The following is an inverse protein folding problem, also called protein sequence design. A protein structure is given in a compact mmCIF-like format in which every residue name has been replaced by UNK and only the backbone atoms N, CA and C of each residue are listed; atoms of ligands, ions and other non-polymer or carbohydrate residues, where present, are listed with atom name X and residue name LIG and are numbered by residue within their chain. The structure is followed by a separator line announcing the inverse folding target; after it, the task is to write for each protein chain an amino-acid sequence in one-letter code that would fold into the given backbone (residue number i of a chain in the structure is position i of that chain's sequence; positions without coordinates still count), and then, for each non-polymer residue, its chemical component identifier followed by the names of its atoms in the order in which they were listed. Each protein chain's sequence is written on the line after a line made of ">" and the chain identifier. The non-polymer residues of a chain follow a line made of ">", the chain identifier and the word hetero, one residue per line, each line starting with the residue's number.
data_IF_668598952907
#
_entry.id   IF_668598952907
#
_cell.length_a   1.000
_cell.length_b   1.000
_cell.length_c   1.000
_cell.angle_alpha   90.00
_cell.angle_beta   90.00
_cell.angle_gamma   90.00
#
_symmetry.space_group_name_H-M   'P 1'
#
loop_
_entity.id
_entity.type
_entity.pdbx_description
1 polymer ?
#
# COMPACT_ATOMS: atom_id res chain seq x y z
N UNK A 1 -26.34 -22.50 10.88
CA UNK A 1 -27.60 -23.00 10.94
C UNK A 1 -28.44 -22.01 10.18
N UNK A 2 -28.77 -21.45 9.23
CA UNK A 2 -29.52 -20.50 8.44
C UNK A 2 -30.70 -20.99 7.61
N UNK A 3 -31.41 -22.02 7.61
CA UNK A 3 -32.73 -22.84 7.40
C UNK A 3 -33.88 -21.76 6.83
N UNK A 4 -33.96 -20.68 7.18
CA UNK A 4 -35.10 -20.05 6.96
C UNK A 4 -34.83 -18.99 6.12
N UNK A 5 -35.43 -18.65 4.79
CA UNK A 5 -35.17 -18.13 3.63
C UNK A 5 -34.81 -16.73 4.13
N UNK A 6 -35.66 -16.51 4.89
CA UNK A 6 -35.65 -14.40 5.05
C UNK A 6 -34.23 -14.43 6.08
N UNK A 7 -33.42 -15.26 6.23
CA UNK A 7 -31.95 -15.13 7.03
C UNK A 7 -30.53 -14.76 5.63
N UNK A 8 -31.60 -15.42 4.62
CA UNK A 8 -30.72 -15.64 3.83
C UNK A 8 -30.88 -14.67 2.99
N UNK A 9 -31.79 -13.75 2.84
CA UNK A 9 -32.15 -12.58 1.95
C UNK A 9 -31.54 -11.67 2.82
N UNK A 10 -31.55 -11.59 3.85
CA UNK A 10 -30.70 -10.38 4.98
C UNK A 10 -29.40 -10.04 4.72
N UNK A 11 -28.79 -11.38 4.91
CA UNK A 11 -27.23 -11.93 4.55
C UNK A 11 -27.08 -10.88 2.98
N UNK A 12 -27.45 -11.77 2.26
CA UNK A 12 -27.56 -11.09 0.46
C UNK A 12 -27.26 -9.78 0.46
N UNK A 13 -28.19 -9.13 1.46
CA UNK A 13 -28.75 -7.84 1.50
C UNK A 13 -27.29 -6.49 2.07
N UNK A 14 -27.01 -7.50 2.97
CA UNK A 14 -25.89 -6.63 3.53
C UNK A 14 -24.96 -6.75 2.75
N UNK A 15 -24.07 -7.68 1.84
CA UNK A 15 -23.30 -8.01 1.25
C UNK A 15 -23.05 -6.90 0.41
N UNK A 16 -24.26 -7.00 -0.11
CA UNK A 16 -24.81 -6.05 -1.30
C UNK A 16 -24.67 -4.77 -0.98
N UNK A 17 -25.02 -4.05 0.23
CA UNK A 17 -25.36 -2.99 0.39
C UNK A 17 -23.62 -2.50 0.79
N UNK A 18 -22.91 -3.50 1.24
CA UNK A 18 -21.64 -3.36 1.78
C UNK A 18 -20.15 -3.54 0.24
N UNK A 19 -21.05 -4.02 -0.36
CA UNK A 19 -20.32 -4.12 -2.22
C UNK A 19 -20.36 -2.87 -2.94
N UNK A 20 -21.73 -2.01 -2.65
CA UNK A 20 -22.39 -0.64 -3.29
C UNK A 20 -21.23 0.63 -2.52
N UNK A 21 -21.21 0.11 -0.96
CA UNK A 21 -20.04 0.94 -0.63
C UNK A 21 -19.29 1.12 -0.96
N UNK A 22 -18.32 -0.25 -1.23
CA UNK A 22 -17.10 -0.19 -1.85
C UNK A 22 -16.40 0.76 -3.26
N UNK A 23 -17.68 -0.34 -4.11
CA UNK A 23 -17.85 0.35 -5.17
C UNK A 23 -17.80 1.99 -5.58
N UNK A 24 -18.83 2.83 -4.40
CA UNK A 24 -18.82 4.19 -4.63
C UNK A 24 -17.62 4.39 -3.65
N UNK A 25 -16.81 3.78 -3.14
CA UNK A 25 -15.34 4.22 -2.12
C UNK A 25 -14.30 4.11 -3.55
N UNK A 26 -14.62 3.24 -4.43
CA UNK A 26 -13.76 3.07 -5.15
C UNK A 26 -13.68 4.56 -6.89
N UNK A 27 -15.02 4.36 -6.86
CA UNK A 27 -15.43 5.75 -7.68
C UNK A 27 -15.12 7.50 -7.49
N UNK A 28 -15.24 7.21 -5.49
CA UNK A 28 -14.44 8.55 -5.16
C UNK A 28 -12.76 8.28 -5.29
N UNK A 29 -12.08 7.26 -5.03
CA UNK A 29 -10.62 7.25 -5.20
C UNK A 29 -10.44 7.34 -5.91
N UNK A 30 -11.02 7.36 -7.63
CA UNK A 30 -10.77 7.64 -8.87
C UNK A 30 -10.99 8.94 -9.63
N UNK A 31 -12.19 9.39 -8.67
CA UNK A 31 -13.02 10.90 -8.58
C UNK A 31 -11.67 11.72 -8.01
N UNK A 32 -11.11 11.71 -6.90
CA UNK A 32 -9.78 12.53 -6.44
C UNK A 32 -8.93 12.42 -7.12
N UNK A 33 -8.71 10.88 -7.21
CA UNK A 33 -7.23 10.91 -8.56
C UNK A 33 -7.31 11.36 -9.91
N UNK A 34 -8.79 11.73 -10.67
CA UNK A 34 -8.88 12.26 -11.92
C UNK A 34 -9.30 13.77 -11.79
N UNK A 35 -10.11 14.60 -10.73
CA UNK A 35 -10.44 15.65 -10.80
C UNK A 35 -9.68 17.09 -10.26
N UNK A 36 -8.99 17.73 -11.22
CA UNK A 36 -8.60 18.88 -10.84
C UNK A 36 -9.12 20.18 -9.73
N UNK A 37 -10.71 19.38 -9.54
CA UNK A 37 -11.29 20.46 -9.04
C UNK A 37 -10.88 20.13 -7.22
N UNK A 38 -10.29 19.08 -6.60
CA UNK A 38 -10.32 18.66 -5.27
C UNK A 38 -8.40 18.57 -4.73
N UNK A 39 -7.93 19.30 -6.19
CA UNK A 39 -6.37 19.84 -5.78
C UNK A 39 -5.95 20.49 -4.46
N UNK A 40 -6.09 20.03 -3.47
CA UNK A 40 -5.67 21.22 -2.69
C UNK A 40 -3.68 21.18 -2.06
N UNK A 41 -3.71 21.74 -3.61
CA UNK A 41 -2.10 21.81 -3.67
C UNK A 41 -2.12 22.51 -5.25
N UNK A 42 -0.60 22.59 -5.22
CA UNK A 42 -0.59 23.71 -6.94
C UNK A 42 -0.11 22.74 -7.53
N UNK A 43 -1.20 23.17 -8.85
CA UNK A 43 -1.19 22.17 -10.47
C UNK A 43 -0.11 20.95 -9.99
N UNK A 44 -0.19 20.00 -9.69
CA UNK A 44 0.24 18.75 -9.91
C UNK A 44 0.06 17.95 -8.50
N UNK A 45 0.39 17.00 -9.19
CA UNK A 45 0.40 15.23 -8.04
C UNK A 45 0.92 16.05 -7.07
N UNK A 46 0.54 16.33 -6.13
CA UNK A 46 1.12 16.73 -4.79
C UNK A 46 1.23 15.80 -3.72
N UNK A 47 2.55 16.08 -2.82
CA UNK A 47 2.13 14.95 -1.59
C UNK A 47 0.52 14.49 -0.99
N UNK A 48 0.32 15.95 -0.93
CA UNK A 48 -1.35 15.88 -0.34
C UNK A 48 -2.37 15.22 -0.58
N UNK A 49 -2.49 14.81 -2.02
CA UNK A 49 -3.22 13.88 -3.06
C UNK A 49 -3.27 12.47 -2.96
N UNK A 50 -1.38 12.31 -2.81
CA UNK A 50 -1.06 11.33 -2.44
C UNK A 50 -1.37 10.77 -1.00
N UNK A 51 -1.71 11.14 0.23
CA UNK A 51 -2.25 11.41 1.83
C UNK A 51 -3.87 11.14 1.53
N UNK A 52 -4.36 12.41 0.81
CA UNK A 52 -5.63 11.79 0.96
C UNK A 52 -6.35 10.74 0.27
N UNK A 53 -5.44 10.36 -1.09
CA UNK A 53 -5.70 8.91 -1.85
C UNK A 53 -5.37 7.71 -0.70
N UNK A 54 -4.17 7.69 0.36
CA UNK A 54 -4.25 7.05 0.88
C UNK A 54 -4.65 6.56 1.90
N UNK A 55 -5.66 7.63 2.42
CA UNK A 55 -6.66 8.25 3.59
C UNK A 55 -7.98 7.22 3.21
N UNK A 56 -8.51 7.69 1.78
CA UNK A 56 -9.50 6.66 1.51
C UNK A 56 -9.31 5.24 1.42
N UNK A 57 -8.02 5.38 0.42
CA UNK A 57 -7.91 3.89 0.43
C UNK A 57 -7.60 2.90 1.44
N UNK A 58 -7.27 3.30 2.76
CA UNK A 58 -6.92 2.33 4.38
C UNK A 58 -8.19 2.40 4.46
N UNK A 59 -9.05 3.14 4.48
CA UNK A 59 -11.02 3.05 5.01
C UNK A 59 -11.69 2.00 4.18
N UNK A 60 -11.15 1.97 2.32
CA UNK A 60 -12.14 0.48 1.88
C UNK A 60 -11.52 -0.47 2.16
N UNK A 61 -10.22 -0.46 2.26
CA UNK A 61 -9.45 -1.89 2.50
C UNK A 61 -9.65 -2.32 4.03
N UNK A 62 -9.99 -1.37 4.71
CA UNK A 62 -10.45 -1.97 6.34
C UNK A 62 -12.11 -2.50 6.16
N UNK A 63 -12.93 -1.62 5.30
CA UNK A 63 -14.17 -1.84 5.24
C UNK A 63 -14.39 -3.48 4.53
N UNK A 64 -13.63 -3.67 3.72
CA UNK A 64 -13.01 -4.92 2.74
C UNK A 64 -12.72 -6.03 3.84
N UNK A 65 -11.58 -5.72 4.56
CA UNK A 65 -10.97 -6.59 5.71
C UNK A 65 -12.18 -7.12 6.65
N UNK A 66 -12.97 -5.74 7.12
CA UNK A 66 -13.82 -6.16 8.26
C UNK A 66 -15.18 -7.42 8.04
N UNK A 67 -15.66 -7.07 6.22
CA UNK A 67 -16.78 -7.65 5.81
C UNK A 67 -16.52 -9.06 4.96
N UNK A 68 -15.80 -8.70 3.96
CA UNK A 68 -15.54 -10.07 3.10
C UNK A 68 -14.72 -10.92 3.39
N UNK A 69 -13.76 -10.55 4.42
CA UNK A 69 -12.55 -11.18 5.01
C UNK A 69 -13.02 -12.18 6.56
N UNK A 70 -14.73 -11.34 6.58
CA UNK A 70 -14.97 -12.43 8.20
C UNK A 70 -14.08 -12.38 9.13
N UNK A 71 -13.02 -11.13 9.11
CA UNK A 71 -12.30 -11.17 10.37
C UNK A 71 -13.29 -10.62 11.76
N UNK A 72 -14.79 -10.16 11.60
CA UNK A 72 -15.34 -9.64 12.24
C UNK A 72 -15.97 -11.18 13.37
N UNK A 73 -16.03 -12.45 12.77
CA UNK A 73 -16.69 -13.45 13.40
C UNK A 73 -15.68 -14.76 13.43
N UNK A 74 -14.50 -14.16 12.99
CA UNK A 74 -13.15 -15.32 13.31
C UNK A 74 -12.49 -15.79 14.67
N UNK A 75 -12.15 -16.33 14.87
CA UNK A 75 -11.06 -16.92 15.69
C UNK A 75 -9.73 -15.81 15.94
N UNK A 76 -9.64 -15.29 17.25
CA UNK A 76 -8.41 -14.40 17.59
C UNK A 76 -7.15 -14.50 16.91
N UNK A 77 -6.76 -15.48 16.29
CA UNK A 77 -5.33 -15.81 16.22
C UNK A 77 -5.50 -14.96 14.32
N UNK A 78 -6.11 -15.44 13.61
CA UNK A 78 -5.94 -14.08 12.14
C UNK A 78 -5.73 -12.72 12.55
N UNK A 79 -6.48 -12.37 13.50
CA UNK A 79 -6.40 -10.79 13.52
C UNK A 79 -4.72 -10.95 14.23
N UNK A 80 -4.22 -11.16 15.11
CA UNK A 80 -2.55 -11.51 14.97
C UNK A 80 -1.68 -11.55 14.14
N UNK A 81 -2.18 -12.39 12.97
CA UNK A 81 -1.07 -13.02 11.74
C UNK A 81 -1.59 -11.35 10.93
N UNK A 82 -2.83 -10.74 10.63
CA UNK A 82 -2.93 -10.03 9.87
C UNK A 82 -2.52 -8.82 10.44
N UNK A 83 -1.85 -8.47 11.55
CA UNK A 83 -1.47 -7.37 12.40
C UNK A 83 -0.15 -7.49 11.95
N UNK A 84 0.78 -8.58 12.01
CA UNK A 84 1.74 -9.04 12.12
C UNK A 84 2.31 -9.09 10.75
N UNK A 85 1.59 -8.90 9.93
CA UNK A 85 1.85 -9.23 8.25
C UNK A 85 1.87 -7.50 7.94
N UNK A 86 1.07 -6.53 8.91
CA UNK A 86 1.28 -5.30 8.31
C UNK A 86 2.49 -4.54 8.93
N UNK A 87 2.39 -4.65 10.29
CA UNK A 87 3.85 -4.33 11.02
C UNK A 87 5.02 -5.04 10.15
N UNK A 88 4.94 -5.85 9.68
CA UNK A 88 6.71 -6.66 8.53
C UNK A 88 6.41 -5.21 7.99
N UNK A 89 5.48 -5.52 6.68
CA UNK A 89 5.35 -4.55 5.59
C UNK A 89 5.60 -3.33 5.96
N UNK A 90 5.46 -2.60 7.25
CA UNK A 90 5.73 -1.31 7.48
C UNK A 90 7.34 -1.47 7.99
N UNK A 91 7.59 -2.26 8.59
CA UNK A 91 9.15 -2.60 8.61
C UNK A 91 10.04 -2.58 8.20
N UNK A 92 9.59 -3.26 6.67
CA UNK A 92 10.13 -3.31 5.40
C UNK A 92 10.50 -2.08 4.66
N UNK A 93 9.24 -1.10 4.66
CA UNK A 93 9.04 0.08 4.15
C UNK A 93 10.14 0.76 5.13
N UNK A 94 10.20 1.00 5.90
CA UNK A 94 10.88 1.78 6.48
C UNK A 94 12.46 1.05 6.79
N UNK A 95 12.97 0.20 7.14
CA UNK A 95 14.37 -0.16 5.93
C UNK A 95 14.21 0.07 4.94
N UNK A 96 13.59 0.61 3.73
CA UNK A 96 13.88 0.85 1.98
C UNK A 96 14.23 2.24 2.74
N UNK A 97 13.61 3.27 3.20
CA UNK A 97 13.61 4.76 3.63
C UNK A 97 15.01 4.80 4.15
N UNK A 98 15.42 4.29 5.54
CA UNK A 98 16.55 4.45 6.11
C UNK A 98 17.83 3.80 5.13
N UNK A 99 17.92 2.90 4.23
CA UNK A 99 19.15 2.29 3.21
C UNK A 99 18.50 3.50 2.44
N UNK A 100 18.07 4.31 1.84
CA UNK A 100 17.96 5.51 0.88
C UNK A 100 18.61 6.87 1.26
N UNK A 101 18.12 6.77 2.76
CA UNK A 101 18.86 8.13 3.63
C UNK A 101 20.41 7.92 3.83
N UNK A 102 20.99 6.64 4.29
CA UNK A 102 22.44 6.13 4.52
C UNK A 102 22.57 5.06 3.35
N UNK A 103 22.93 6.10 1.98
CA UNK A 103 23.74 4.99 1.16
C UNK A 103 24.87 4.27 1.44
N UNK A 104 25.35 3.30 0.94
CA UNK A 104 26.82 2.82 1.27
C UNK A 104 27.45 3.29 -0.10
N UNK A 105 28.42 4.27 -0.23
CA UNK A 105 28.90 4.45 -1.13
C UNK A 105 30.28 3.12 -1.13
N UNK A 106 30.96 2.94 -1.81
CA UNK A 106 31.79 2.03 -1.67
C UNK A 106 32.37 2.09 -3.35
N UNK A 107 33.86 2.72 -3.90
CA UNK A 107 34.30 3.15 -4.66
C UNK A 107 35.05 2.03 -5.47
N UNK A 108 35.12 0.75 -5.20
CA UNK A 108 35.42 -0.32 -5.52
C UNK A 108 34.48 -1.38 -5.73
N UNK A 109 32.80 -1.10 -5.50
CA UNK A 109 31.95 -1.42 -5.90
C UNK A 109 31.39 -1.95 -7.37
N UNK A 110 31.65 -0.79 -7.86
CA UNK A 110 31.24 -0.51 -9.48
C UNK A 110 32.21 -0.79 -10.06
N UNK A 111 33.69 -0.55 -9.84
CA UNK A 111 34.62 -0.71 -11.01
C UNK A 111 35.39 -2.06 -11.39
N UNK A 112 34.56 -3.39 -10.93
CA UNK A 112 34.32 -4.13 -11.24
C UNK A 112 34.30 -4.81 -12.58
N UNK A 113 33.72 -4.02 -13.10
CA UNK A 113 33.36 -4.17 -14.67
C UNK A 113 34.11 -3.10 -15.68
N UNK A 114 35.48 -2.70 -14.89
CA UNK A 114 36.41 -1.41 -15.81
C UNK A 114 37.43 -1.67 -15.75
N UNK A 115 37.75 -2.81 -14.93
CA UNK A 115 38.95 -3.30 -14.49
C UNK A 115 39.90 -4.19 -15.45
N UNK A 116 39.57 -4.18 -16.44
CA UNK A 116 39.95 -4.68 -18.04
C UNK A 116 40.90 -3.94 -18.48
N UNK A 117 41.47 -2.20 -18.10
CA UNK A 117 42.29 -1.78 -18.78
C UNK A 117 43.60 -1.90 -17.68
N UNK A 118 44.56 -2.09 -18.49
CA UNK A 118 45.97 -2.20 -17.70
C UNK A 118 46.28 -1.04 -17.11
N UNK A 119 46.58 -0.73 -15.58
CA UNK A 119 47.14 0.41 -15.66
C UNK A 119 48.54 0.12 -15.73
N UNK A 120 48.90 0.88 -17.19
CA UNK A 120 50.17 0.92 -17.96
C UNK A 120 51.17 2.06 -17.12
N UNK A 121 51.82 1.76 -16.24
CA UNK A 121 53.14 2.87 -15.73
C UNK A 121 52.82 3.86 -16.58
N UNK A 122 53.15 5.02 -15.56
CA UNK A 122 53.33 6.59 -16.30
C UNK A 122 54.40 6.87 -15.21
N UNK A 123 54.73 6.80 -14.62
CA UNK A 123 56.70 7.65 -13.88
C UNK A 123 56.10 9.12 -13.83
N UNK A 124 56.95 9.55 -13.05
CA UNK A 124 57.56 10.47 -12.48
C UNK A 124 56.74 11.88 -13.41
N UNK A 125 56.67 12.58 -12.07
CA UNK A 125 57.15 13.55 -11.58
C UNK A 125 57.13 14.69 -10.31
#
# INVERSE_FOLDING_TARGET
>A
MADTPEAIRKAFLTYLIIGGILFVGTVITVLVATQEWLDFGGHGFDWHDAVVGMIIATVKASCVAAVFMHLNHERKSVYWIFFGSLFFCAALFALIGLAKENPIHDDYFYQAGEAAAPVGDTAAK
#
